data_IF_958107837605
#
_entry.id   IF_958107837605
#
_cell.length_a   1.000
_cell.length_b   1.000
_cell.length_c   1.000
_cell.angle_alpha   90.00
_cell.angle_beta   90.00
_cell.angle_gamma   90.00
#
_symmetry.space_group_name_H-M   'P 1'
#
loop_
_entity.id
_entity.type
_entity.pdbx_description
1 polymer ?
#
# COMPACT_ATOMS: atom_id res chain seq x y z
N UNK A 1 -24.06 19.20 -4.92
CA UNK A 1 -22.48 18.86 -4.48
C UNK A 1 -22.30 19.21 -5.73
N UNK A 2 -21.07 20.03 -6.21
CA UNK A 2 -20.07 20.19 -6.96
C UNK A 2 -19.23 19.62 -7.14
N UNK A 3 -19.51 18.23 -7.91
CA UNK A 3 -18.77 17.74 -8.69
C UNK A 3 -17.30 18.09 -9.59
N UNK A 4 -15.96 17.97 -9.31
CA UNK A 4 -15.48 18.51 -10.57
C UNK A 4 -14.69 17.32 -11.06
N UNK A 5 -14.10 17.97 -12.31
CA UNK A 5 -13.22 16.89 -13.23
C UNK A 5 -14.51 16.24 -14.38
N UNK A 6 -14.00 15.46 -14.73
CA UNK A 6 -14.54 15.03 -17.09
C UNK A 6 -14.84 13.65 -16.26
N UNK A 7 -15.61 13.24 -17.10
CA UNK A 7 -15.84 11.78 -18.02
C UNK A 7 -15.93 11.62 -19.49
N UNK A 8 -16.13 10.46 -19.83
CA UNK A 8 -16.01 10.42 -21.34
C UNK A 8 -17.25 10.37 -21.19
N UNK A 9 -17.62 10.22 -22.88
CA UNK A 9 -19.03 9.98 -23.34
C UNK A 9 -19.83 8.68 -23.30
N UNK A 10 -21.07 8.43 -22.40
CA UNK A 10 -21.57 7.54 -22.03
C UNK A 10 -21.23 6.75 -20.31
N UNK A 11 -20.10 7.40 -19.56
CA UNK A 11 -19.68 7.56 -18.41
C UNK A 11 -20.27 8.59 -17.22
N UNK A 12 -21.53 9.43 -17.89
CA UNK A 12 -21.98 10.24 -17.09
C UNK A 12 -23.08 8.89 -15.91
N UNK A 13 -23.31 8.31 -15.92
CA UNK A 13 -23.42 7.42 -14.28
C UNK A 13 -22.69 7.33 -13.63
N UNK A 14 -21.33 7.38 -14.08
CA UNK A 14 -20.15 7.57 -12.91
C UNK A 14 -20.16 8.57 -11.94
N UNK A 15 -20.28 9.80 -12.80
CA UNK A 15 -19.97 11.17 -12.18
C UNK A 15 -21.32 11.32 -11.24
N UNK A 16 -22.93 10.37 -11.83
CA UNK A 16 -24.24 10.52 -10.80
C UNK A 16 -24.06 9.88 -9.64
N UNK A 17 -23.49 9.05 -9.67
CA UNK A 17 -22.70 7.53 -8.65
C UNK A 17 -21.97 8.21 -7.65
N UNK A 18 -20.79 8.93 -8.42
CA UNK A 18 -19.70 9.72 -7.51
C UNK A 18 -20.71 11.03 -6.50
N UNK A 19 -21.45 11.62 -7.37
CA UNK A 19 -21.83 12.74 -7.01
C UNK A 19 -23.08 12.29 -5.80
N UNK A 20 -23.70 11.36 -5.65
CA UNK A 20 -24.97 10.66 -5.15
C UNK A 20 -24.45 10.02 -3.54
N UNK A 21 -22.43 9.76 -3.40
CA UNK A 21 -22.09 9.19 -2.09
C UNK A 21 -21.95 10.59 -1.48
N UNK A 22 -22.11 11.54 -1.70
CA UNK A 22 -21.71 12.62 -0.94
C UNK A 22 -23.32 13.12 -0.65
N UNK A 23 -24.10 12.78 -1.90
CA UNK A 23 -25.39 13.22 -0.83
C UNK A 23 -26.11 12.22 0.31
N UNK A 24 -25.66 10.99 -0.05
CA UNK A 24 -26.68 9.91 0.81
C UNK A 24 -25.76 9.08 1.87
N UNK A 25 -24.34 9.25 1.23
CA UNK A 25 -23.48 8.46 1.91
C UNK A 25 -22.34 9.03 3.14
N UNK A 26 -22.69 10.23 3.34
CA UNK A 26 -21.66 11.41 3.92
C UNK A 26 -20.59 11.71 3.74
N UNK A 27 -20.18 10.81 2.53
CA UNK A 27 -18.98 11.46 1.78
C UNK A 27 -18.65 13.05 2.06
N UNK A 28 -17.14 13.85 2.86
CA UNK A 28 -16.98 14.06 3.06
C UNK A 28 -15.59 14.63 2.11
N UNK A 29 -15.09 14.38 1.47
CA UNK A 29 -13.68 14.40 0.24
C UNK A 29 -13.47 13.02 -0.25
N UNK A 30 -13.83 13.32 -1.75
CA UNK A 30 -13.57 11.91 -2.20
C UNK A 30 -12.59 12.04 -3.77
N UNK A 31 -11.90 11.30 -4.13
CA UNK A 31 -11.64 11.29 -5.87
C UNK A 31 -11.88 9.70 -6.22
N UNK A 32 -11.92 9.60 -7.49
CA UNK A 32 -12.07 8.41 -8.64
C UNK A 32 -11.60 8.27 -9.60
N UNK A 33 -10.49 7.99 -10.05
CA UNK A 33 -10.14 7.64 -11.30
C UNK A 33 -10.31 6.52 -12.13
N UNK A 34 -11.29 6.35 -13.65
CA UNK A 34 -11.33 5.20 -13.95
C UNK A 34 -10.57 4.98 -15.59
N UNK A 35 -9.82 4.05 -15.67
CA UNK A 35 -9.36 3.68 -16.91
C UNK A 35 -10.13 2.08 -17.63
N UNK A 36 -10.23 2.77 -18.98
CA UNK A 36 -10.82 1.47 -19.72
C UNK A 36 -9.57 1.54 -21.24
N UNK A 37 -8.98 0.32 -21.30
CA UNK A 37 -8.18 -0.04 -22.37
C UNK A 37 -7.08 1.02 -22.45
N UNK A 38 -6.83 1.53 -21.07
CA UNK A 38 -5.48 2.27 -20.81
C UNK A 38 -6.08 3.51 -20.99
N UNK A 39 -6.88 4.03 -21.22
CA UNK A 39 -7.34 5.49 -21.89
C UNK A 39 -8.22 5.89 -19.75
N UNK A 40 -8.02 7.58 -19.88
CA UNK A 40 -8.42 7.72 -18.41
C UNK A 40 -9.82 8.13 -19.02
N UNK A 41 -10.94 7.66 -18.92
CA UNK A 41 -12.60 7.52 -18.88
C UNK A 41 -13.25 8.39 -18.30
N UNK A 42 -12.39 8.38 -16.32
CA UNK A 42 -13.43 9.35 -15.72
C UNK A 42 -12.08 9.94 -14.66
N UNK A 43 -12.28 11.35 -14.24
CA UNK A 43 -11.30 11.47 -13.22
C UNK A 43 -12.27 12.82 -12.70
N UNK A 44 -12.56 12.19 -11.36
CA UNK A 44 -13.97 13.08 -10.88
C UNK A 44 -12.71 13.58 -9.14
N UNK A 45 -13.42 14.77 -8.80
CA UNK A 45 -13.35 14.77 -7.40
C UNK A 45 -14.18 15.80 -6.36
N UNK A 46 -14.12 15.85 -5.07
CA UNK A 46 -15.41 16.77 -4.94
C UNK A 46 -15.26 16.81 -3.17
N UNK A 47 -15.72 17.63 -2.82
CA UNK A 47 -15.73 17.51 -1.09
C UNK A 47 -14.83 18.46 -0.66
N UNK A 48 -14.21 18.29 0.91
CA UNK A 48 -13.40 19.18 2.04
C UNK A 48 -12.12 18.24 2.10
N UNK A 49 -10.88 18.52 1.49
CA UNK A 49 -9.46 18.20 1.72
C UNK A 49 -9.46 17.28 3.12
N UNK A 50 -9.56 18.40 4.11
CA UNK A 50 -9.72 17.57 5.63
C UNK A 50 -11.18 16.98 6.21
N UNK A 51 -11.26 16.09 6.67
CA UNK A 51 -12.60 15.92 7.49
C UNK A 51 -12.53 16.64 8.88
N UNK A 52 -12.20 17.67 8.85
CA UNK A 52 -13.01 18.98 9.69
C UNK A 52 -12.71 19.99 9.35
N UNK A 53 -11.95 20.50 8.23
CA UNK A 53 -11.72 21.85 7.43
C UNK A 53 -13.08 21.89 6.35
N UNK A 54 -12.51 23.04 6.04
CA UNK A 54 -13.28 23.62 4.83
C UNK A 54 -12.58 23.93 3.37
N UNK A 55 -11.44 23.57 3.28
CA UNK A 55 -10.59 23.72 2.52
C UNK A 55 -11.15 22.75 0.94
N UNK A 56 -11.77 22.85 -0.22
CA UNK A 56 -11.88 22.28 -1.11
C UNK A 56 -11.30 21.10 -1.36
N UNK A 57 -11.48 20.01 -1.67
CA UNK A 57 -10.36 18.80 -2.37
C UNK A 57 -10.04 19.35 -3.42
N UNK A 58 -8.88 19.23 -4.22
CA UNK A 58 -8.35 19.94 -5.40
C UNK A 58 -8.21 18.34 -6.37
N UNK A 59 -7.96 18.63 -7.36
CA UNK A 59 -7.70 17.50 -8.31
C UNK A 59 -6.25 16.73 -7.73
N UNK A 60 -5.15 18.26 -7.33
CA UNK A 60 -3.97 17.17 -7.02
C UNK A 60 -3.47 16.91 -5.25
N UNK A 61 -5.07 16.87 -4.29
CA UNK A 61 -4.65 16.58 -2.80
C UNK A 61 -5.22 15.20 -2.85
N UNK A 62 -3.95 14.77 -2.40
CA UNK A 62 -3.04 13.41 -1.70
C UNK A 62 -3.90 13.21 -0.13
N UNK A 63 -4.31 11.51 -0.42
CA UNK A 63 -4.68 10.98 0.60
C UNK A 63 -4.14 9.64 0.85
N UNK A 64 -4.38 9.58 2.70
CA UNK A 64 -3.45 8.16 2.78
C UNK A 64 -4.58 6.79 2.40
N UNK A 65 -4.15 6.00 1.27
CA UNK A 65 -4.60 5.03 1.06
C UNK A 65 -4.99 3.48 1.21
N UNK A 66 -4.07 3.49 3.38
CA UNK A 66 -3.96 2.61 3.66
C UNK A 66 -3.61 1.15 3.04
N UNK A 67 -4.21 0.32 3.41
CA UNK A 67 -4.28 -1.01 2.95
C UNK A 67 -3.73 -1.21 1.31
N UNK A 68 -4.52 -0.36 0.60
CA UNK A 68 -4.20 -0.37 -0.90
C UNK A 68 -3.19 -0.17 -1.59
N UNK A 69 -2.16 0.34 -0.40
CA UNK A 69 -1.13 0.20 -0.74
C UNK A 69 0.13 -1.17 -1.24
N UNK A 70 -0.52 -2.61 -0.50
CA UNK A 70 -0.66 -3.69 -0.49
C UNK A 70 -0.05 -4.21 -2.21
N UNK A 71 -0.83 -3.17 -2.97
CA UNK A 71 -1.31 -3.53 -4.06
C UNK A 71 -0.10 -3.51 -5.30
N UNK A 72 0.35 -2.48 -4.67
CA UNK A 72 1.82 -1.36 -5.26
C UNK A 72 3.04 -2.13 -4.47
N UNK A 73 3.02 -2.03 -3.36
CA UNK A 73 3.88 -2.77 -2.61
C UNK A 73 4.49 -4.44 -3.46
N UNK A 74 3.23 -5.02 -3.67
CA UNK A 74 3.39 -6.24 -4.23
C UNK A 74 3.85 -6.54 -5.96
N UNK A 75 3.57 -5.15 -6.36
CA UNK A 75 3.96 -5.37 -7.77
C UNK A 75 5.72 -5.34 -8.17
N UNK A 76 6.27 -4.65 -7.11
CA UNK A 76 7.63 -4.87 -6.78
C UNK A 76 8.31 -6.04 -6.52
N UNK A 77 8.14 -7.28 -5.87
CA UNK A 77 8.70 -8.36 -5.97
C UNK A 77 8.27 -9.21 -7.04
N UNK A 78 7.06 -8.76 -7.68
CA UNK A 78 6.77 -9.47 -9.14
C UNK A 78 7.32 -8.92 -10.11
N UNK A 79 7.77 -7.97 -9.97
CA UNK A 79 8.52 -6.87 -11.00
C UNK A 79 10.13 -7.73 -11.13
N UNK A 80 10.71 -7.68 -9.72
CA UNK A 80 11.94 -7.89 -9.72
C UNK A 80 12.05 -9.64 -10.25
N UNK A 81 11.04 -10.63 -9.97
CA UNK A 81 11.09 -11.90 -10.67
C UNK A 81 10.94 -11.82 -11.63
N UNK A 82 10.11 -10.95 -12.53
CA UNK A 82 10.07 -10.44 -14.28
C UNK A 82 11.07 -10.43 -14.47
N UNK A 83 12.14 -9.45 -13.67
CA UNK A 83 13.77 -9.51 -14.21
C UNK A 83 14.85 -9.94 -14.09
N UNK A 84 14.14 -11.63 -13.34
CA UNK A 84 15.18 -12.56 -12.54
C UNK A 84 16.23 -12.34 -11.42
N UNK A 85 16.02 -11.05 -10.78
CA UNK A 85 16.70 -11.11 -9.30
C UNK A 85 15.58 -11.69 -8.71
N UNK A 86 14.59 -12.08 -8.29
CA UNK A 86 13.89 -12.35 -7.36
C UNK A 86 13.01 -14.24 -8.07
N UNK A 87 13.35 -15.03 -7.05
CA UNK A 87 12.64 -16.10 -7.61
C UNK A 87 10.93 -16.30 -6.20
N UNK A 88 9.94 -16.15 -6.59
CA UNK A 88 8.90 -16.85 -6.26
C UNK A 88 8.76 -18.14 -5.34
N UNK A 89 10.03 -18.84 -5.56
CA UNK A 89 9.56 -20.65 -5.30
C UNK A 89 11.28 -21.02 -4.53
N UNK A 90 12.06 -19.28 -4.48
CA UNK A 90 12.82 -19.69 -3.49
C UNK A 90 12.43 -19.26 -2.12
N UNK A 91 13.10 -19.79 -1.02
CA UNK A 91 13.01 -19.71 0.08
C UNK A 91 13.34 -18.30 0.45
N UNK A 92 12.92 -17.61 1.84
CA UNK A 92 12.61 -16.19 1.83
C UNK A 92 14.14 -16.10 2.67
N UNK A 93 14.43 -17.49 3.19
CA UNK A 93 15.93 -17.27 4.03
C UNK A 93 17.63 -17.25 2.61
N UNK A 94 16.72 -17.69 1.42
CA UNK A 94 18.08 -17.18 0.37
C UNK A 94 18.46 -15.66 0.28
N UNK A 95 17.64 -14.74 0.96
CA UNK A 95 17.87 -13.45 0.14
C UNK A 95 17.81 -12.80 2.05
N UNK A 96 16.79 -13.22 2.54
CA UNK A 96 16.88 -12.60 4.42
C UNK A 96 17.22 -13.93 5.23
N UNK A 97 19.00 -14.19 5.52
CA UNK A 97 18.53 -15.37 6.24
C UNK A 97 18.46 -15.73 7.29
N UNK A 98 18.15 -14.74 8.17
CA UNK A 98 17.73 -14.15 9.61
C UNK A 98 16.13 -14.80 9.57
N UNK A 99 15.35 -14.94 8.54
CA UNK A 99 13.96 -14.93 8.30
C UNK A 99 14.07 -16.95 8.56
N UNK A 100 14.90 -17.22 8.41
CA UNK A 100 14.35 -18.70 8.72
C UNK A 100 14.35 -19.25 10.13
N UNK A 101 14.60 -18.38 10.92
CA UNK A 101 14.99 -18.85 12.24
C UNK A 101 13.16 -19.24 12.82
N UNK A 102 13.33 -20.34 13.75
CA UNK A 102 12.21 -20.28 14.39
C UNK A 102 11.31 -21.28 13.59
N UNK A 103 11.30 -22.20 12.84
CA UNK A 103 10.36 -22.64 12.49
C UNK A 103 9.90 -22.23 10.59
N UNK A 104 10.53 -21.35 10.32
CA UNK A 104 10.50 -20.43 9.24
C UNK A 104 11.37 -20.87 8.01
N UNK A 105 12.32 -21.77 7.89
CA UNK A 105 13.63 -22.44 6.89
C UNK A 105 12.58 -22.42 5.69
N UNK A 106 11.40 -22.77 5.16
CA UNK A 106 10.58 -23.73 4.39
C UNK A 106 9.61 -22.35 4.08
N UNK A 107 9.76 -21.11 4.38
CA UNK A 107 8.79 -20.51 3.87
C UNK A 107 8.65 -19.64 2.73
N UNK A 108 8.32 -19.72 1.35
CA UNK A 108 8.63 -19.24 0.38
C UNK A 108 8.68 -17.60 -0.11
N UNK A 109 8.85 -16.87 -0.90
CA UNK A 109 8.97 -15.55 -1.24
C UNK A 109 7.34 -15.38 -1.18
N UNK A 110 6.93 -16.32 -2.23
CA UNK A 110 4.97 -16.67 -2.61
C UNK A 110 4.44 -16.27 -1.51
N UNK A 111 5.11 -16.84 -0.67
CA UNK A 111 4.08 -17.21 1.00
C UNK A 111 4.43 -15.43 1.48
N UNK A 112 5.05 -14.68 1.06
CA UNK A 112 4.83 -13.40 1.76
C UNK A 112 3.70 -12.57 0.74
N UNK A 113 3.66 -12.84 -0.46
CA UNK A 113 2.78 -12.16 -0.97
C UNK A 113 1.41 -12.62 -0.91
N UNK A 114 1.53 -13.56 -0.25
CA UNK A 114 -0.41 -14.98 -0.50
C UNK A 114 -1.03 -14.76 1.09
N UNK A 115 -0.07 -14.17 2.08
CA UNK A 115 -0.27 -13.93 3.36
C UNK A 115 -0.13 -15.39 4.44
N UNK A 116 1.27 -15.94 3.81
CA UNK A 116 0.99 -17.70 4.15
C UNK A 116 2.22 -17.72 4.67
N UNK A 117 2.77 -16.56 5.12
CA UNK A 117 4.35 -16.50 6.16
C UNK A 117 3.88 -16.99 7.50
N UNK A 118 2.74 -17.41 8.20
CA UNK A 118 2.59 -17.26 9.33
C UNK A 118 2.36 -16.41 10.72
N UNK A 119 2.77 -15.01 10.11
CA UNK A 119 3.28 -13.99 10.93
C UNK A 119 2.32 -13.11 10.59
N UNK A 120 0.88 -13.18 11.12
CA UNK A 120 -0.54 -12.36 10.76
C UNK A 120 -0.06 -10.67 11.66
N UNK A 121 0.58 -10.99 12.94
CA UNK A 121 0.49 -10.42 14.22
C UNK A 121 1.66 -10.54 15.01
N UNK A 122 2.34 -9.72 15.63
CA UNK A 122 3.63 -9.36 16.18
C UNK A 122 2.98 -10.40 17.76
N UNK A 123 3.71 -11.02 17.97
CA UNK A 123 3.60 -11.28 19.60
C UNK A 123 3.93 -10.52 20.76
N UNK A 124 4.82 -9.55 20.44
CA UNK A 124 5.05 -8.43 21.15
C UNK A 124 4.86 -7.26 20.29
N UNK A 125 4.10 -6.57 21.22
CA UNK A 125 4.27 -4.75 20.16
C UNK A 125 4.45 -4.27 20.25
N UNK A 126 4.90 -3.47 19.03
CA UNK A 126 5.78 -2.22 18.70
C UNK A 126 5.60 -0.73 19.27
N UNK A 127 6.51 -0.05 19.61
CA UNK A 127 5.83 1.47 19.78
C UNK A 127 5.77 2.08 17.96
N UNK A 128 4.89 2.73 18.21
CA UNK A 128 4.99 3.32 16.90
C UNK A 128 6.00 4.49 16.25
N UNK A 129 7.17 4.40 16.96
CA UNK A 129 8.60 4.72 16.41
C UNK A 129 9.28 4.07 15.88
N UNK A 130 9.15 2.31 16.74
CA UNK A 130 9.78 1.26 16.19
C UNK A 130 9.36 0.79 14.98
N UNK A 131 7.54 1.06 15.06
CA UNK A 131 6.98 0.51 13.69
C UNK A 131 7.50 1.10 12.55
N UNK A 132 8.01 2.50 12.77
CA UNK A 132 8.13 3.23 11.44
C UNK A 132 9.62 3.72 11.04
N UNK A 133 10.67 2.30 11.86
CA UNK A 133 12.32 2.61 11.90
C UNK A 133 12.81 2.14 10.55
N UNK A 134 12.15 1.15 10.29
CA UNK A 134 12.64 0.48 8.93
C UNK A 134 13.01 -1.20 9.46
N UNK A 135 13.53 -0.78 11.11
CA UNK A 135 14.49 -2.16 11.24
C UNK A 135 13.61 -3.05 12.15
N UNK A 136 13.04 -2.58 13.63
CA UNK A 136 12.38 -3.15 14.67
C UNK A 136 11.26 -4.68 13.87
N UNK A 137 10.76 -3.87 13.08
CA UNK A 137 9.63 -4.44 12.11
C UNK A 137 9.96 -5.66 11.53
N UNK A 138 11.10 -5.78 10.60
CA UNK A 138 11.15 -6.90 9.90
C UNK A 138 12.25 -7.67 11.56
N UNK A 139 13.28 -7.37 12.40
CA UNK A 139 13.95 -8.04 12.95
C UNK A 139 12.72 -8.84 14.14
N UNK A 140 11.74 -8.23 14.24
CA UNK A 140 10.71 -9.06 15.11
C UNK A 140 10.22 -9.67 13.76
N UNK A 141 9.30 -9.91 13.36
CA UNK A 141 9.05 -10.58 12.35
C UNK A 141 10.03 -12.01 11.85
N UNK A 142 11.59 -11.69 11.65
CA UNK A 142 12.19 -12.52 11.64
C UNK A 142 12.44 -13.79 13.07
N UNK A 143 12.42 -12.88 14.19
CA UNK A 143 12.43 -13.80 15.22
C UNK A 143 11.24 -14.33 15.79
N UNK A 144 10.40 -13.97 15.20
CA UNK A 144 8.97 -14.23 15.75
C UNK A 144 8.77 -16.13 14.91
N UNK A 145 7.91 -17.39 15.80
CA UNK A 145 7.97 -18.62 15.47
C UNK A 145 6.34 -18.66 14.85
N UNK A 146 6.20 -18.94 13.55
CA UNK A 146 4.95 -18.94 13.29
C UNK A 146 3.96 -19.40 13.74
N UNK A 147 2.46 -18.82 13.59
CA UNK A 147 1.19 -19.33 14.69
C UNK A 147 0.86 -20.63 14.01
N UNK A 148 0.82 -21.26 12.08
CA UNK A 148 0.88 -22.35 12.12
C UNK A 148 2.01 -22.12 11.01
N UNK A 149 2.21 -23.81 10.61
CA UNK A 149 2.57 -24.00 9.17
C UNK A 149 2.97 -23.19 8.07
N UNK A 150 3.93 -22.33 8.15
CA UNK A 150 3.71 -21.74 6.61
C UNK A 150 3.76 -22.37 5.33
N UNK A 151 2.82 -21.38 4.77
CA UNK A 151 2.29 -22.41 3.70
C UNK A 151 0.52 -23.12 3.58
N UNK A 152 0.47 -23.56 4.69
CA UNK A 152 -0.78 -24.45 4.95
C UNK A 152 -2.25 -23.55 4.89
N UNK A 153 -1.74 -22.43 5.68
CA UNK A 153 -3.03 -21.64 6.04
C UNK A 153 -2.95 -20.47 5.81
N UNK A 154 -3.31 -19.30 5.96
CA UNK A 154 -3.81 -17.97 5.40
C UNK A 154 -4.42 -17.09 6.68
N UNK A 155 -3.28 -15.93 7.15
CA UNK A 155 -3.92 -15.27 7.94
C UNK A 155 -3.59 -13.87 7.61
N UNK A 156 -4.85 -12.63 7.58
CA UNK A 156 -4.19 -11.23 7.07
C UNK A 156 -2.98 -10.53 7.78
N UNK A 157 -1.70 -10.76 6.83
CA UNK A 157 -1.03 -9.74 7.50
C UNK A 157 -1.15 -8.22 7.35
N UNK A 158 -1.93 -7.66 8.15
CA UNK A 158 -2.55 -6.28 8.15
C UNK A 158 -1.44 -5.32 8.28
N UNK A 159 -0.44 -5.55 9.48
CA UNK A 159 0.75 -4.82 9.19
C UNK A 159 2.39 -5.75 8.75
N UNK A 160 2.70 -6.70 9.40
CA UNK A 160 3.63 -7.71 9.37
C UNK A 160 4.03 -7.76 7.87
N UNK A 161 2.97 -7.75 6.68
CA UNK A 161 3.10 -7.69 5.21
C UNK A 161 4.23 -6.54 4.85
N UNK A 162 3.91 -4.90 5.09
CA UNK A 162 4.70 -3.56 5.44
C UNK A 162 6.07 -4.26 5.49
N UNK A 163 6.31 -4.66 6.42
CA UNK A 163 7.87 -5.47 7.05
C UNK A 163 8.84 -6.37 6.26
N UNK A 164 7.43 -7.30 5.68
CA UNK A 164 8.67 -8.53 5.10
C UNK A 164 8.69 -8.31 3.55
N UNK A 165 7.89 -7.49 2.76
CA UNK A 165 7.83 -7.07 2.03
C UNK A 165 8.66 -6.06 1.87
N UNK A 166 9.31 -5.11 2.66
CA UNK A 166 9.87 -4.06 2.20
C UNK A 166 11.48 -4.24 2.79
N UNK A 167 11.47 -5.29 3.95
CA UNK A 167 12.74 -5.87 3.71
C UNK A 167 13.67 -6.85 2.86
N UNK A 168 12.55 -7.78 2.21
CA UNK A 168 13.05 -8.20 1.36
C UNK A 168 13.43 -7.56 0.01
N UNK A 169 12.33 -6.22 -0.23
CA UNK A 169 13.18 -5.30 -1.58
C UNK A 169 14.20 -5.04 -1.30
N UNK A 170 14.75 -4.33 0.24
CA UNK A 170 16.02 -4.03 0.36
C UNK A 170 16.78 -5.10 0.61
N UNK A 171 16.94 -5.92 0.96
CA UNK A 171 17.61 -6.81 0.48
C UNK A 171 18.34 -7.54 -0.52
N UNK A 172 17.39 -7.82 -1.66
CA UNK A 172 17.79 -7.59 -3.23
C UNK A 172 18.12 -6.64 -3.80
N UNK A 173 17.77 -5.43 -3.40
CA UNK A 173 17.70 -4.39 -4.33
C UNK A 173 19.01 -3.34 -3.37
N UNK A 174 19.32 -3.53 -2.67
CA UNK A 174 19.58 -2.36 -1.08
C UNK A 174 18.79 -1.34 -1.62
N UNK A 175 17.78 -0.86 -2.04
CA UNK A 175 17.16 0.10 -2.17
C UNK A 175 15.54 0.01 -0.66
N UNK A 176 15.32 0.82 -0.29
CA UNK A 176 13.75 0.84 0.32
C UNK A 176 12.77 0.42 -1.00
N UNK A 177 11.60 0.02 -0.17
CA UNK A 177 10.85 -0.10 -0.97
C UNK A 177 10.08 1.31 -1.90
N UNK A 178 10.10 2.06 -0.65
CA UNK A 178 9.63 3.55 -1.03
C UNK A 178 10.63 3.93 -2.29
N UNK A 179 11.32 4.08 -1.99
CA UNK A 179 12.55 4.51 -3.28
C UNK A 179 12.71 3.63 -4.48
N UNK A 180 12.63 2.44 -4.15
CA UNK A 180 11.67 1.79 -5.47
C UNK A 180 10.90 1.81 -6.20
N UNK A 181 9.71 2.34 -6.22
CA UNK A 181 8.72 2.63 -6.24
C UNK A 181 8.62 3.96 -6.92
N UNK A 182 9.36 5.00 -5.97
CA UNK A 182 9.50 6.39 -6.89
C UNK A 182 10.18 6.35 -7.94
N UNK A 183 11.62 5.16 -8.02
CA UNK A 183 12.57 5.46 -8.97
C UNK A 183 11.82 4.82 -10.30
N UNK A 184 11.17 3.71 -10.06
CA UNK A 184 10.93 2.48 -11.28
C UNK A 184 9.20 2.81 -11.72
N UNK A 185 8.35 2.90 -10.60
CA UNK A 185 6.77 3.33 -10.86
C UNK A 185 6.07 4.95 -11.16
N UNK A 186 6.53 5.24 -10.22
CA UNK A 186 5.76 6.37 -9.76
C UNK A 186 6.63 7.70 -10.65
N UNK A 187 7.80 7.90 -10.75
CA UNK A 187 8.41 9.27 -11.39
C UNK A 187 7.73 8.74 -13.27
N UNK A 188 8.46 7.66 -13.58
CA UNK A 188 8.34 7.22 -14.94
C UNK A 188 6.98 7.67 -15.65
N UNK A 189 6.17 7.39 -14.52
CA UNK A 189 4.38 7.35 -15.03
C UNK A 189 3.63 8.77 -14.47
N UNK A 190 4.95 9.66 -13.96
CA UNK A 190 4.28 10.76 -13.29
C UNK A 190 3.20 10.69 -12.76
N UNK A 191 3.66 9.80 -11.51
CA UNK A 191 2.32 9.63 -10.77
C UNK A 191 2.39 10.59 -9.20
N UNK A 192 1.31 10.64 -8.55
CA UNK A 192 1.19 11.60 -7.01
C UNK A 192 1.14 10.67 -6.26
N UNK A 193 2.33 9.20 -5.94
CA UNK A 193 2.14 8.23 -5.32
C UNK A 193 3.57 7.76 -4.73
N UNK A 194 3.04 8.02 -3.83
CA UNK A 194 4.20 8.27 -2.65
C UNK A 194 4.17 6.90 -1.32
N UNK A 195 5.51 5.90 -1.01
CA UNK A 195 5.52 5.29 0.20
C UNK A 195 6.95 5.88 0.74
N UNK A 196 6.61 6.40 1.93
CA UNK A 196 7.33 7.20 2.67
C UNK A 196 7.43 8.57 1.72
N UNK A 197 6.32 10.02 2.03
CA UNK A 197 5.70 11.07 1.19
C UNK A 197 7.00 12.53 1.66
N UNK A 198 7.45 13.19 0.23
CA UNK A 198 8.17 13.83 0.68
C UNK A 198 8.28 15.00 1.29
N UNK A 199 8.80 15.61 2.34
CA UNK A 199 8.57 16.88 3.02
C UNK A 199 7.72 17.85 2.24
N UNK A 200 7.73 18.24 0.71
CA UNK A 200 7.14 19.77 0.25
C UNK A 200 5.89 18.73 -0.53
N UNK A 201 5.47 17.74 -0.26
CA UNK A 201 4.37 17.41 -0.39
C UNK A 201 3.35 16.87 0.26
N UNK A 202 3.60 17.67 2.20
CA UNK A 202 2.53 17.65 2.64
C UNK A 202 1.57 18.31 2.75
N UNK A 203 1.49 19.51 2.08
CA UNK A 203 0.69 20.80 2.16
C UNK A 203 -0.47 19.78 1.26
N UNK A 204 -0.23 18.98 0.37
CA UNK A 204 -1.42 18.41 -0.81
C UNK A 204 -1.95 17.59 0.22
N UNK A 205 -1.98 16.97 1.36
CA UNK A 205 -2.05 15.73 2.11
C UNK A 205 -3.70 16.26 2.96
N UNK A 206 -4.72 15.58 2.74
CA UNK A 206 -6.58 16.00 3.43
C UNK A 206 -6.09 15.09 4.53
N UNK A 207 -6.26 15.89 5.80
CA UNK A 207 -6.21 15.08 6.77
C UNK A 207 -7.84 13.47 6.98
N UNK A 208 -7.47 12.90 7.55
CA UNK A 208 -8.63 11.89 7.72
C UNK A 208 -9.00 12.12 9.04
N UNK A 209 -10.15 12.05 9.15
CA UNK A 209 -11.22 12.45 10.68
C UNK A 209 -11.91 11.20 11.22
N UNK A 210 -12.36 11.29 12.28
CA UNK A 210 -12.92 10.04 12.79
C UNK A 210 -14.01 9.48 12.05
N UNK A 211 -14.61 8.43 12.49
CA UNK A 211 -15.55 7.84 11.82
C UNK A 211 -16.36 7.91 13.01
N UNK A 212 -17.57 8.45 13.35
CA UNK A 212 -17.97 8.14 14.60
C UNK A 212 -18.75 6.85 14.56
N UNK A 213 -18.99 6.50 15.69
CA UNK A 213 -19.19 4.92 16.21
C UNK A 213 -20.45 4.51 15.98
#
# INVERSE_FOLDING_TARGET
MDVQGTVADGFEPVRDAFAENFARRGERGAALALYLHGRKVADLWGGTKDADGQEPWTRDTAQVVRSATKGVAAAVPLLLHQRGQLDLDARVSRYWPEFKANGKERVLVRHLLSHRAAVPALDTPLTPAQAGDGVSGPEAVAAQAPAWEPGTDHGYHAQTFSWTIGELVRRVTGRTIGRWVAEEIARPLGLGLWIGLPEAERPRVGRIGDVPA
#
